data_IF_463513309936
#
_entry.id   IF_463513309936
#
_cell.length_a   1.000
_cell.length_b   1.000
_cell.length_c   1.000
_cell.angle_alpha   90.00
_cell.angle_beta   90.00
_cell.angle_gamma   90.00
#
_symmetry.space_group_name_H-M   'P 1'
#
loop_
_entity.id
_entity.type
_entity.pdbx_description
1 polymer ?
#
# COMPACT_ATOMS: atom_id res chain seq x y z
N UNK A 1 11.87 8.05 10.85
CA UNK A 1 12.20 7.08 10.09
C UNK A 1 13.06 6.05 10.34
N UNK A 2 12.25 4.90 10.35
CA UNK A 2 12.47 3.90 11.04
C UNK A 2 12.91 2.36 10.18
N UNK A 3 12.46 2.36 8.70
CA UNK A 3 12.86 1.34 8.33
C UNK A 3 14.58 1.38 7.63
N UNK A 4 15.50 2.79 8.02
CA UNK A 4 16.77 2.80 7.71
C UNK A 4 16.68 3.13 5.64
N UNK A 5 15.63 3.28 5.34
CA UNK A 5 15.39 3.85 3.46
C UNK A 5 14.72 5.34 3.87
N UNK A 6 15.35 6.27 2.99
CA UNK A 6 15.18 7.60 2.61
C UNK A 6 14.01 7.36 1.63
N UNK A 7 13.65 6.85 0.56
CA UNK A 7 13.20 7.04 -0.30
C UNK A 7 12.89 5.41 -1.25
N UNK A 8 11.95 5.47 -1.59
CA UNK A 8 11.38 4.19 -2.83
C UNK A 8 11.32 4.90 -4.20
N UNK A 9 12.00 3.43 -5.41
CA UNK A 9 11.67 4.21 -6.64
C UNK A 9 10.87 2.67 -6.64
N UNK A 10 9.76 2.65 -7.47
CA UNK A 10 9.05 2.11 -7.95
C UNK A 10 9.19 2.20 -9.40
N UNK A 11 9.30 0.80 -10.33
CA UNK A 11 9.92 1.18 -11.98
C UNK A 11 9.23 -0.52 -12.43
N UNK A 12 8.41 -0.33 -13.11
CA UNK A 12 8.01 -1.01 -13.99
C UNK A 12 6.29 -1.62 -13.56
N UNK A 13 5.81 -2.86 -13.71
CA UNK A 13 4.31 -3.26 -13.36
C UNK A 13 4.30 -4.50 -13.18
N UNK A 14 2.98 -5.14 -12.09
CA UNK A 14 3.04 -6.81 -12.31
C UNK A 14 1.43 -6.92 -12.86
N UNK A 15 1.47 -8.09 -13.00
CA UNK A 15 0.16 -8.77 -13.84
C UNK A 15 -1.09 -8.76 -13.13
N UNK A 16 -0.83 -9.18 -11.38
CA UNK A 16 -1.85 -8.72 -10.16
C UNK A 16 -1.96 -7.95 -9.12
N UNK A 17 -1.96 -7.68 -8.80
CA UNK A 17 -2.02 -6.35 -7.36
C UNK A 17 -1.48 -6.73 -6.20
N UNK A 18 -0.51 -6.11 -5.85
CA UNK A 18 0.83 -6.30 -4.90
C UNK A 18 0.52 -5.56 -4.31
N UNK A 19 1.60 -5.38 -2.84
CA UNK A 19 1.85 -4.44 -1.86
C UNK A 19 3.28 -4.60 -1.77
N UNK A 20 4.17 -3.67 -1.24
CA UNK A 20 5.18 -3.79 -0.80
C UNK A 20 5.29 -3.71 1.19
N UNK A 21 5.67 -4.69 1.65
CA UNK A 21 5.76 -4.83 2.88
C UNK A 21 7.31 -4.33 3.38
N UNK A 22 7.70 -3.20 4.22
CA UNK A 22 9.12 -2.89 4.39
C UNK A 22 9.15 -3.41 6.06
N UNK A 23 9.83 -4.14 6.26
CA UNK A 23 10.10 -4.09 7.90
C UNK A 23 11.27 -4.50 8.08
N UNK A 24 12.07 -4.09 8.79
CA UNK A 24 13.31 -4.08 9.56
C UNK A 24 14.73 -3.99 8.49
N UNK A 25 14.42 -3.23 7.47
CA UNK A 25 15.20 -3.16 5.94
C UNK A 25 14.98 -4.01 5.50
N UNK A 26 13.96 -5.31 5.43
CA UNK A 26 13.70 -6.11 4.33
C UNK A 26 12.43 -5.79 3.44
N UNK A 27 12.70 -5.63 2.60
CA UNK A 27 11.72 -5.06 1.57
C UNK A 27 11.15 -6.14 0.91
N UNK A 28 9.53 -6.55 1.13
CA UNK A 28 9.01 -7.72 0.31
C UNK A 28 8.00 -7.30 -0.30
N UNK A 29 7.91 -8.38 -1.19
CA UNK A 29 6.45 -7.93 -2.48
C UNK A 29 5.36 -9.10 -1.99
N UNK A 30 4.42 -8.49 -1.78
CA UNK A 30 2.95 -9.62 -1.27
C UNK A 30 2.28 -9.66 -2.05
N UNK A 31 0.86 -10.27 -2.75
CA UNK A 31 -0.12 -9.84 -3.07
C UNK A 31 -1.17 -9.25 -2.18
N UNK A 32 -1.90 -8.75 -2.85
CA UNK A 32 -3.09 -7.84 -2.24
C UNK A 32 -4.49 -8.24 -2.91
N UNK A 33 -4.20 -9.51 -3.33
CA UNK A 33 -5.61 -9.80 -4.42
C UNK A 33 -7.26 -9.64 -3.54
N UNK A 34 -7.00 -9.86 -2.25
CA UNK A 34 -8.12 -9.90 -0.90
C UNK A 34 -8.16 -8.34 -0.45
N UNK A 35 -7.24 -7.08 -0.89
CA UNK A 35 -7.23 -5.58 -0.88
C UNK A 35 -7.79 -4.86 -2.09
N UNK A 36 -8.16 -5.60 -3.05
CA UNK A 36 -7.98 -4.54 -4.66
C UNK A 36 -9.51 -4.79 -4.56
N UNK A 37 -10.49 -3.60 -4.66
CA UNK A 37 -11.83 -3.13 -4.74
C UNK A 37 -12.50 -2.33 -3.20
N UNK A 38 -11.06 -2.64 -2.56
CA UNK A 38 -11.22 -2.26 -1.09
C UNK A 38 -11.03 -1.12 -0.57
N UNK A 39 -12.26 -0.05 -0.06
CA UNK A 39 -11.33 1.89 -0.08
C UNK A 39 -10.18 1.60 1.36
N UNK A 40 -9.65 2.93 0.71
CA UNK A 40 -8.60 3.59 1.85
C UNK A 40 -8.40 2.92 2.83
N UNK A 41 -9.76 3.36 3.49
CA UNK A 41 -9.55 3.56 4.83
C UNK A 41 -9.77 1.11 5.19
N UNK A 42 -10.68 0.63 4.68
CA UNK A 42 -10.89 -1.09 4.80
C UNK A 42 -9.48 -1.50 4.16
N UNK A 43 -8.60 -0.42 3.08
CA UNK A 43 -7.25 -1.55 2.71
C UNK A 43 -6.36 -1.48 4.04
N UNK A 44 -6.02 0.23 5.18
CA UNK A 44 -5.95 0.59 6.13
C UNK A 44 -5.86 -0.50 7.04
N UNK A 45 -7.17 -0.93 7.49
CA UNK A 45 -7.77 -1.65 8.77
C UNK A 45 -7.33 -3.61 8.59
N UNK A 46 -7.49 -3.41 7.15
CA UNK A 46 -7.34 -4.63 6.77
C UNK A 46 -5.26 -5.02 6.83
N UNK A 47 -4.60 -4.41 6.65
CA UNK A 47 -3.32 -4.62 6.80
C UNK A 47 -2.97 -4.09 8.02
N UNK A 48 -3.64 -3.36 8.95
CA UNK A 48 -2.93 -3.14 10.24
C UNK A 48 -3.78 -4.61 11.69
N UNK A 49 -4.52 -4.94 10.59
CA UNK A 49 -5.50 -5.84 11.44
C UNK A 49 -4.12 -7.56 10.92
N UNK A 50 -3.69 -7.69 10.13
CA UNK A 50 -3.52 -8.27 9.87
C UNK A 50 -1.50 -8.27 10.38
N UNK A 51 -0.60 -7.21 9.73
CA UNK A 51 0.76 -6.49 10.10
C UNK A 51 0.71 -5.76 11.43
N UNK A 52 -0.09 -5.44 12.26
CA UNK A 52 -0.02 -4.56 13.67
C UNK A 52 0.21 -3.32 13.64
N UNK A 53 1.08 -2.80 13.88
CA UNK A 53 2.04 -1.91 13.94
C UNK A 53 2.63 -1.16 13.23
N UNK A 54 2.15 -1.16 11.47
CA UNK A 54 2.46 -0.62 10.41
C UNK A 54 1.64 1.07 10.36
N UNK A 55 2.67 1.57 8.65
CA UNK A 55 1.95 2.84 8.32
C UNK A 55 1.82 2.24 6.81
N UNK A 56 0.50 2.86 6.70
CA UNK A 56 0.34 2.30 4.93
C UNK A 56 -0.05 3.35 3.89
N UNK A 57 0.40 3.54 2.87
CA UNK A 57 0.11 4.40 2.17
C UNK A 57 -0.44 3.85 0.78
N UNK A 58 -1.74 3.68 0.88
CA UNK A 58 -2.75 2.66 -0.49
C UNK A 58 -3.40 3.43 -1.51
N UNK A 59 -4.14 2.97 -2.16
CA UNK A 59 -5.08 3.49 -3.37
C UNK A 59 -6.40 3.18 -2.97
N UNK A 60 -7.53 3.63 -3.48
CA UNK A 60 -8.65 2.87 -3.30
C UNK A 60 -8.97 2.82 -4.87
N UNK A 61 -10.40 2.30 -5.08
CA UNK A 61 -11.08 2.11 -6.42
C UNK A 61 -10.91 3.29 -7.82
N UNK A 62 -10.39 4.40 -7.06
CA UNK A 62 -10.18 5.31 -7.69
C UNK A 62 -8.57 5.10 -8.74
N UNK A 63 -7.29 4.82 -7.96
CA UNK A 63 -6.47 4.46 -7.94
C UNK A 63 -6.34 3.30 -9.12
N UNK A 64 -6.94 2.21 -8.75
CA UNK A 64 -7.53 1.13 -9.37
C UNK A 64 -7.75 1.05 -10.60
N UNK A 65 -9.21 1.76 -10.99
CA UNK A 65 -9.61 2.05 -12.38
C UNK A 65 -8.78 3.38 -13.31
N UNK A 66 -7.52 4.03 -12.88
CA UNK A 66 -6.42 4.51 -13.41
C UNK A 66 -7.55 6.18 -13.29
N UNK A 67 -7.75 6.11 -12.73
CA UNK A 67 -8.66 7.96 -12.64
C UNK A 67 -7.71 8.94 -12.55
N UNK A 68 -7.79 9.92 -13.46
CA UNK A 68 -6.35 10.79 -13.43
C UNK A 68 -6.61 11.86 -12.30
N UNK A 69 -7.14 12.01 -11.54
CA UNK A 69 -6.80 12.59 -10.43
C UNK A 69 -7.16 11.90 -9.25
N UNK A 70 -7.05 10.26 -9.37
CA UNK A 70 -6.77 9.05 -8.14
C UNK A 70 -5.35 9.92 -7.02
N UNK A 71 -5.54 10.09 -6.09
CA UNK A 71 -4.45 9.80 -4.80
C UNK A 71 -3.91 8.87 -4.22
N UNK A 72 -3.26 9.01 -3.46
CA UNK A 72 -2.45 7.91 -2.52
C UNK A 72 -2.66 8.53 -1.03
N UNK A 73 -3.25 7.48 -0.65
CA UNK A 73 -3.92 8.15 0.92
C UNK A 73 -2.86 7.16 1.97
N UNK A 74 -1.99 8.06 3.04
CA UNK A 74 -2.01 7.27 3.90
C UNK A 74 -1.82 7.69 4.88
N UNK A 75 -2.51 6.71 6.10
CA UNK A 75 -2.58 6.70 7.67
C UNK A 75 -4.24 7.75 7.93
N UNK A 76 -4.99 7.61 7.16
CA UNK A 76 -6.45 8.04 7.45
C UNK A 76 -6.22 9.89 6.61
N UNK A 77 -5.14 10.01 5.48
CA UNK A 77 -5.13 11.38 5.07
C UNK A 77 -3.85 12.24 5.64
N UNK A 78 -3.24 11.45 6.73
CA UNK A 78 -2.10 12.47 7.42
C UNK A 78 -0.50 11.50 6.62
#
# INVERSE_FOLDING_TARGET
KLTGLDGLIIVGARDRPSYLHIHEGIVEIRSSDELWGLDTYQTIEALKSELGKVSVACIGPAGENMVRYACIINDHGR
#
